data_IF_520364560568
#
_entry.id   IF_520364560568
#
_cell.length_a   1.000
_cell.length_b   1.000
_cell.length_c   1.000
_cell.angle_alpha   90.00
_cell.angle_beta   90.00
_cell.angle_gamma   90.00
#
_symmetry.space_group_name_H-M   'P 1'
#
loop_
_entity.id
_entity.type
_entity.pdbx_description
1 polymer ?
#
# COMPACT_ATOMS: atom_id res chain seq x y z
N UNK A 1 -17.84 2.03 -12.78
CA UNK A 1 -16.43 2.60 -13.17
C UNK A 1 -15.65 1.58 -12.37
N UNK A 2 -14.34 0.83 -11.77
CA UNK A 2 -14.50 0.42 -11.12
C UNK A 2 -13.39 1.00 -9.73
N UNK A 3 -12.86 2.13 -10.22
CA UNK A 3 -12.17 3.07 -9.11
C UNK A 3 -12.55 4.46 -9.17
N UNK A 4 -11.85 5.24 -8.50
CA UNK A 4 -12.70 6.80 -8.76
C UNK A 4 -11.32 7.55 -9.27
N UNK A 5 -9.96 6.94 -8.36
CA UNK A 5 -8.86 7.33 -9.05
C UNK A 5 -7.61 6.36 -9.45
N UNK A 6 -7.36 6.76 -10.92
CA UNK A 6 -5.91 5.66 -11.09
C UNK A 6 -4.68 6.62 -10.93
N UNK A 7 -3.68 6.60 -10.26
CA UNK A 7 -2.68 7.26 -10.57
C UNK A 7 -1.61 6.87 -11.12
N UNK A 8 -0.64 7.32 -11.28
CA UNK A 8 0.50 6.68 -12.65
C UNK A 8 1.36 6.16 -12.07
N UNK A 9 1.50 4.77 -12.42
CA UNK A 9 2.25 3.51 -12.76
C UNK A 9 3.51 3.96 -12.64
N UNK A 10 4.49 3.53 -11.46
CA UNK A 10 5.81 3.59 -10.89
C UNK A 10 6.37 4.66 -9.69
N UNK A 11 4.79 5.50 -9.32
CA UNK A 11 4.96 6.42 -8.46
C UNK A 11 5.52 6.32 -7.27
N UNK A 12 4.96 4.71 -6.59
CA UNK A 12 5.52 4.44 -5.53
C UNK A 12 7.18 3.38 -4.90
N UNK A 13 7.35 3.90 -5.94
CA UNK A 13 8.86 2.56 -6.15
C UNK A 13 8.81 1.47 -6.75
N UNK A 14 7.43 1.13 -7.66
CA UNK A 14 7.53 -0.27 -7.70
C UNK A 14 6.22 -0.07 -9.18
N UNK A 15 6.68 -0.57 -10.24
CA UNK A 15 5.20 -0.81 -11.73
C UNK A 15 4.03 -0.91 -11.13
N UNK A 16 3.35 -0.69 -10.16
CA UNK A 16 2.38 -0.69 -9.91
C UNK A 16 1.65 0.98 -10.30
N UNK A 17 0.15 0.90 -9.87
CA UNK A 17 -0.37 2.14 -9.74
C UNK A 17 -1.52 2.03 -8.62
N UNK A 18 -1.31 3.28 -7.54
CA UNK A 18 -2.26 3.05 -6.78
C UNK A 18 -3.73 3.49 -7.24
N UNK A 19 -4.76 2.84 -6.39
CA UNK A 19 -5.91 2.75 -7.10
C UNK A 19 -6.49 3.29 -5.66
N UNK A 20 -7.74 4.49 -5.88
CA UNK A 20 -8.59 4.71 -4.70
C UNK A 20 -9.90 4.54 -5.21
N UNK A 21 -10.50 3.70 -3.89
CA UNK A 21 -11.86 3.81 -3.95
C UNK A 21 -12.90 4.05 -2.46
N UNK A 22 -13.99 4.65 -3.20
CA UNK A 22 -14.81 4.75 -1.38
C UNK A 22 -13.80 5.32 -0.05
N UNK A 23 -12.78 6.21 -0.68
CA UNK A 23 -11.61 7.15 0.27
C UNK A 23 -10.72 6.19 0.84
N UNK A 24 -10.63 4.23 -0.16
CA UNK A 24 -9.81 3.73 0.41
C UNK A 24 -8.77 3.58 -0.95
N UNK A 25 -7.57 3.26 -0.54
CA UNK A 25 -6.49 3.11 -1.48
C UNK A 25 -5.66 1.64 -1.53
N UNK A 26 -5.49 1.14 -2.93
CA UNK A 26 -4.68 -0.07 -2.89
C UNK A 26 -3.82 -0.36 -3.95
N UNK A 27 -3.61 -1.18 -4.73
CA UNK A 27 -2.60 -1.06 -5.91
C UNK A 27 -3.01 -1.99 -6.81
N UNK A 28 -2.78 -1.61 -8.21
CA UNK A 28 -3.65 -2.42 -9.59
C UNK A 28 -1.89 -2.42 -10.35
N UNK A 29 -1.60 -4.01 -10.65
CA UNK A 29 -0.77 -3.64 -11.99
C UNK A 29 -0.77 -3.58 -13.27
N UNK A 30 -0.40 -3.43 -14.56
CA UNK A 30 -0.09 -2.06 -15.85
C UNK A 30 -1.56 -3.41 -16.45
N UNK A 31 -1.69 -4.94 -16.24
CA UNK A 31 -3.09 -5.22 -16.70
C UNK A 31 -4.40 -4.72 -16.11
N UNK A 32 -4.15 -4.13 -15.14
CA UNK A 32 -5.12 -3.61 -14.75
C UNK A 32 -5.80 -4.55 -13.31
N UNK A 33 -4.78 -5.90 -13.06
CA UNK A 33 -5.32 -6.63 -11.71
C UNK A 33 -5.24 -6.47 -10.67
N UNK A 34 -5.88 -6.75 -9.48
CA UNK A 34 -5.65 -6.33 -8.23
C UNK A 34 -4.27 -6.54 -7.48
N UNK A 35 -3.81 -5.81 -6.95
CA UNK A 35 -2.46 -6.85 -6.31
C UNK A 35 -2.72 -6.60 -4.50
N UNK A 36 -3.34 -5.58 -4.32
CA UNK A 36 -3.41 -4.94 -3.05
C UNK A 36 -4.76 -4.14 -3.12
N UNK A 37 -5.78 -4.88 -2.56
CA UNK A 37 -7.03 -4.64 -2.49
C UNK A 37 -7.34 -3.08 -1.67
N UNK A 38 -8.61 -2.07 -2.19
CA UNK A 38 -8.75 -0.86 -1.87
C UNK A 38 -9.69 -0.99 -0.59
N UNK A 39 -8.40 -0.99 0.18
CA UNK A 39 -8.92 -1.48 1.93
C UNK A 39 -8.03 -0.59 2.92
N UNK A 40 -6.82 0.03 2.53
CA UNK A 40 -6.26 0.82 3.39
C UNK A 40 -6.40 2.83 3.34
N UNK A 41 -6.48 2.95 4.30
CA UNK A 41 -6.58 4.86 4.55
C UNK A 41 -4.92 5.31 3.77
N UNK A 42 -4.39 4.71 3.62
CA UNK A 42 -2.92 5.58 3.17
C UNK A 42 -2.30 3.62 2.89
N UNK A 43 -1.34 4.44 1.75
CA UNK A 43 -0.14 3.47 1.78
C UNK A 43 1.22 4.42 0.77
N UNK A 44 2.55 3.90 1.61
CA UNK A 44 3.32 4.60 1.16
C UNK A 44 4.23 4.08 0.33
N UNK A 45 5.35 4.95 0.05
CA UNK A 45 6.47 4.30 -1.17
C UNK A 45 7.05 3.28 -0.82
N UNK A 46 7.17 2.55 -1.29
CA UNK A 46 8.24 0.89 -1.42
C UNK A 46 9.69 1.07 -0.96
N UNK A 47 10.23 1.04 0.02
CA UNK A 47 11.47 1.26 0.17
C UNK A 47 11.47 2.46 1.54
N UNK A 48 11.24 2.99 1.56
CA UNK A 48 11.05 4.20 2.62
C UNK A 48 11.44 4.04 3.86
N UNK A 49 11.21 2.78 4.70
CA UNK A 49 11.36 2.06 5.87
C UNK A 49 12.68 0.95 6.12
N UNK A 50 11.91 -0.09 4.90
CA UNK A 50 12.38 -1.19 4.54
C UNK A 50 12.82 -1.69 3.04
N UNK A 51 13.74 -2.17 2.46
CA UNK A 51 13.80 -2.48 1.25
C UNK A 51 12.59 -3.57 0.48
N UNK A 52 12.14 -2.41 -0.32
CA UNK A 52 10.70 -3.69 -0.64
C UNK A 52 9.39 -3.29 -0.24
N UNK A 53 9.46 -2.99 0.65
CA UNK A 53 8.19 -3.02 1.46
C UNK A 53 7.61 -1.35 1.90
N UNK A 54 6.34 -1.33 1.81
CA UNK A 54 5.40 -0.21 1.70
C UNK A 54 4.58 0.02 3.33
N UNK A 55 4.65 0.92 4.16
CA UNK A 55 4.42 0.95 5.11
C UNK A 55 2.52 1.14 4.95
N UNK A 56 1.35 0.54 5.30
CA UNK A 56 0.33 0.37 5.09
C UNK A 56 -0.86 0.99 6.40
N UNK A 57 -1.75 1.75 6.20
CA UNK A 57 -2.46 2.41 7.30
C UNK A 57 -3.83 1.84 7.16
N UNK A 58 -4.13 1.61 8.40
CA UNK A 58 -5.55 1.51 8.48
C UNK A 58 -6.19 1.97 10.04
N UNK A 59 -7.03 2.91 9.69
CA UNK A 59 -7.40 4.07 10.85
C UNK A 59 -5.79 4.41 11.52
N UNK A 60 -5.97 3.95 12.65
CA UNK A 60 -4.61 4.56 13.55
C UNK A 60 -3.75 3.63 13.57
N UNK A 61 -3.77 2.41 12.97
CA UNK A 61 -3.09 1.31 12.97
C UNK A 61 -2.02 0.90 12.00
N UNK A 62 -0.92 0.56 11.70
CA UNK A 62 -0.14 0.40 10.80
C UNK A 62 0.83 -0.98 10.73
N UNK A 63 1.02 -1.35 9.70
CA UNK A 63 1.44 -2.16 9.30
C UNK A 63 2.48 -2.06 7.82
N UNK A 64 2.91 -3.22 7.71
CA UNK A 64 3.53 -3.13 6.31
C UNK A 64 3.48 -4.56 5.26
N UNK A 65 3.03 -4.41 3.66
CA UNK A 65 3.33 -5.10 2.96
C UNK A 65 4.49 -5.16 1.89
N UNK A 66 4.57 -6.36 1.52
CA UNK A 66 5.54 -6.72 0.32
C UNK A 66 5.89 -5.65 -1.13
N UNK A 67 6.91 -6.28 -1.61
CA UNK A 67 6.32 -6.30 -3.39
C UNK A 67 5.41 -7.37 -4.05
N UNK A 68 4.76 -8.27 -3.02
CA UNK A 68 4.01 -8.84 -3.35
C UNK A 68 2.79 -8.58 -3.35
N UNK A 69 2.44 -7.40 -2.57
CA UNK A 69 1.19 -7.08 -2.13
C UNK A 69 0.59 -7.89 -0.91
N UNK A 70 1.60 -8.78 -0.55
CA UNK A 70 1.74 -9.57 1.45
C UNK A 70 1.77 -8.53 2.39
N UNK A 71 1.03 -8.81 3.03
CA UNK A 71 0.91 -8.31 4.57
C UNK A 71 1.99 -8.97 5.52
N UNK A 72 3.02 -8.56 5.48
CA UNK A 72 4.78 -8.81 6.13
C UNK A 72 4.55 -8.35 7.82
N UNK A 73 3.85 -7.08 7.73
CA UNK A 73 3.70 -6.72 8.99
C UNK A 73 1.93 -6.69 9.56
N UNK A 74 1.36 -7.37 10.48
CA UNK A 74 -0.14 -7.21 10.95
C UNK A 74 -0.58 -5.32 10.97
N UNK A 75 -1.20 -4.77 10.61
CA UNK A 75 -1.87 -3.68 10.63
C UNK A 75 -2.33 -3.54 12.08
N UNK A 76 -1.74 -3.60 13.25
CA UNK A 76 -1.84 -3.86 14.95
C UNK A 76 -0.97 -2.62 15.18
N UNK A 77 -0.03 -1.86 15.25
CA UNK A 77 0.82 -0.81 15.57
C UNK A 77 0.40 0.51 15.73
N UNK A 78 0.63 1.11 16.90
CA UNK A 78 -0.02 2.60 16.88
C UNK A 78 1.24 3.64 16.47
N UNK A 79 2.49 2.76 16.04
CA UNK A 79 3.47 3.70 15.88
C UNK A 79 4.31 2.89 14.67
N UNK A 80 4.57 3.72 13.28
CA UNK A 80 5.60 2.87 12.60
C UNK A 80 6.93 2.45 12.72
N UNK A 81 7.32 3.10 13.32
CA UNK A 81 8.89 3.57 13.65
C UNK A 81 9.60 2.31 14.59
N UNK A 82 7.88 1.92 15.61
CA UNK A 82 8.33 0.75 16.70
C UNK A 82 8.10 -1.04 15.50
N UNK A 83 7.61 -0.68 14.44
CA UNK A 83 7.84 -1.72 13.39
C UNK A 83 9.10 -2.28 12.80
N UNK A 84 9.82 -1.33 12.47
CA UNK A 84 11.34 -1.42 12.06
C UNK A 84 12.45 -1.60 12.91
N UNK A 85 12.71 -2.91 13.34
CA UNK A 85 13.89 -2.54 14.13
C UNK A 85 14.61 -3.82 14.14
#
# INVERSE_FOLDING_TARGET
IKYDNIGNFGSHGIGWALVQKDKKVGFINTKGEEIVSTSYDNIGNFGSHEKGWALVQKGRKFGYINTEGEVVVPVAFDNPDKIAK
#
